data_IF_149372012230
#
_entry.id   IF_149372012230
#
_cell.length_a   1.000
_cell.length_b   1.000
_cell.length_c   1.000
_cell.angle_alpha   90.00
_cell.angle_beta   90.00
_cell.angle_gamma   90.00
#
_symmetry.space_group_name_H-M   'P 1'
#
loop_
_entity.id
_entity.type
_entity.pdbx_description
1 polymer ?
#
# COMPACT_ATOMS: atom_id res chain seq x y z
N UNK A 1 15.68 -7.45 -38.09
CA UNK A 1 15.37 -8.51 -37.74
C UNK A 1 15.48 -9.51 -37.27
N UNK A 2 14.08 -10.41 -35.64
CA UNK A 2 14.63 -10.96 -34.71
C UNK A 2 13.10 -10.48 -34.00
N UNK A 3 12.65 -11.35 -33.17
CA UNK A 3 11.20 -11.39 -33.62
C UNK A 3 10.83 -11.30 -31.83
N UNK A 4 9.60 -10.60 -31.24
CA UNK A 4 9.02 -10.85 -30.22
C UNK A 4 8.21 -12.25 -29.79
N UNK A 5 8.35 -12.81 -28.40
CA UNK A 5 7.13 -13.37 -27.88
C UNK A 5 7.59 -14.10 -26.23
N UNK A 6 6.96 -13.40 -25.44
CA UNK A 6 5.51 -13.67 -24.53
C UNK A 6 5.44 -15.19 -24.43
N UNK A 7 5.35 -15.23 -22.83
CA UNK A 7 4.34 -16.00 -22.43
C UNK A 7 3.38 -15.52 -21.14
N UNK A 8 2.30 -15.60 -20.97
CA UNK A 8 1.30 -14.90 -20.08
C UNK A 8 1.10 -15.91 -18.68
N UNK A 9 0.29 -15.10 -17.95
CA UNK A 9 -1.13 -15.12 -17.84
C UNK A 9 -1.20 -14.28 -16.66
N UNK A 10 -2.33 -13.51 -16.09
CA UNK A 10 -3.62 -13.28 -16.72
C UNK A 10 -4.67 -12.46 -15.75
N UNK A 11 -5.19 -11.48 -17.48
CA UNK A 11 -6.39 -10.59 -16.80
C UNK A 11 -6.28 -9.23 -15.76
N UNK A 12 -5.89 -8.61 -16.41
CA UNK A 12 -6.88 -7.31 -15.56
C UNK A 12 -6.09 -5.88 -16.58
N UNK A 13 -6.01 -5.45 -17.18
CA UNK A 13 -5.71 -3.75 -17.86
C UNK A 13 -4.77 -2.77 -17.03
N UNK A 14 -3.31 -3.79 -17.35
CA UNK A 14 -1.57 -3.35 -17.20
C UNK A 14 -1.59 -1.93 -17.61
N UNK A 15 -1.66 -0.86 -16.84
CA UNK A 15 -1.33 0.35 -17.46
C UNK A 15 0.17 0.22 -17.32
N UNK A 16 0.59 -0.16 -18.65
CA UNK A 16 2.34 0.33 -18.62
C UNK A 16 2.75 1.38 -18.32
N UNK A 17 3.61 1.72 -17.09
CA UNK A 17 3.94 2.87 -16.96
C UNK A 17 5.52 2.39 -17.20
N UNK A 18 5.44 3.08 -18.20
CA UNK A 18 6.92 2.47 -19.22
C UNK A 18 7.89 3.44 -18.67
N UNK A 19 8.94 2.66 -17.76
CA UNK A 19 9.75 3.00 -16.70
C UNK A 19 11.27 3.29 -17.78
N UNK A 20 11.34 4.03 -18.70
CA UNK A 20 12.48 4.31 -20.05
C UNK A 20 13.40 4.81 -19.27
N UNK A 21 13.38 5.24 -18.19
CA UNK A 21 14.34 5.78 -17.41
C UNK A 21 15.29 5.12 -16.05
N UNK A 22 14.68 3.86 -15.85
CA UNK A 22 15.14 2.95 -14.55
C UNK A 22 16.26 3.36 -14.86
N UNK A 23 17.43 3.08 -13.59
CA UNK A 23 18.51 2.52 -13.57
C UNK A 23 18.69 1.06 -14.07
N UNK A 24 19.99 1.00 -14.60
CA UNK A 24 20.50 -0.82 -15.11
C UNK A 24 20.53 -1.56 -13.66
N UNK A 25 19.53 -2.75 -13.96
CA UNK A 25 18.97 -3.47 -12.31
C UNK A 25 17.62 -3.90 -12.30
N UNK A 26 17.39 -4.68 -11.71
CA UNK A 26 15.80 -5.32 -11.38
C UNK A 26 15.15 -4.22 -10.61
N UNK A 27 13.78 -4.45 -10.85
CA UNK A 27 12.95 -3.14 -10.25
C UNK A 27 12.79 -3.93 -8.95
N UNK A 28 12.54 -2.87 -7.53
CA UNK A 28 12.09 -2.94 -6.51
C UNK A 28 11.00 -4.21 -6.52
N UNK A 29 11.29 -5.00 -6.05
CA UNK A 29 10.10 -6.15 -5.55
C UNK A 29 8.83 -5.24 -4.06
N UNK A 30 7.68 -4.94 -4.70
CA UNK A 30 6.57 -4.20 -3.71
C UNK A 30 5.68 -5.04 -3.35
N UNK A 31 5.28 -5.07 -1.85
CA UNK A 31 4.26 -5.49 -1.32
C UNK A 31 2.89 -5.10 -0.87
N UNK A 32 2.02 -5.88 -1.05
CA UNK A 32 0.54 -4.77 -0.60
C UNK A 32 -0.03 -4.32 -2.06
N UNK A 33 0.09 -4.93 -3.34
CA UNK A 33 0.02 -4.03 -4.60
C UNK A 33 0.48 -2.89 -4.45
N UNK A 34 1.00 -2.24 -4.30
CA UNK A 34 2.63 -1.52 -4.87
C UNK A 34 2.64 -1.74 -6.07
N UNK A 35 3.94 -0.85 -6.60
CA UNK A 35 4.19 -0.92 -7.74
C UNK A 35 5.49 -0.09 -7.82
N UNK A 36 6.73 -0.34 -8.75
CA UNK A 36 7.76 0.38 -8.67
C UNK A 36 7.81 2.04 -9.04
N UNK A 37 8.60 2.82 -8.18
CA UNK A 37 8.32 4.24 -8.42
C UNK A 37 8.84 4.33 -10.18
N UNK A 38 8.03 4.84 -10.60
CA UNK A 38 8.56 5.54 -12.47
C UNK A 38 10.04 6.24 -12.21
N UNK A 39 10.34 6.36 -11.39
CA UNK A 39 11.79 7.59 -10.96
C UNK A 39 12.76 6.90 -10.39
N UNK A 40 12.20 5.80 -9.52
CA UNK A 40 13.14 5.09 -8.40
C UNK A 40 13.26 4.25 -8.10
N UNK A 41 13.20 3.16 -9.28
CA UNK A 41 12.57 1.96 -9.94
C UNK A 41 12.94 0.84 -9.33
N UNK A 42 14.55 0.84 -8.72
CA UNK A 42 15.20 -0.16 -8.06
C UNK A 42 15.18 -0.14 -6.58
N UNK A 43 14.58 1.11 -6.35
CA UNK A 43 14.81 1.50 -4.97
C UNK A 43 13.49 2.09 -3.74
N UNK A 44 12.31 1.64 -4.49
CA UNK A 44 11.17 2.83 -3.88
C UNK A 44 9.48 2.52 -4.71
N UNK A 45 8.80 1.90 -4.04
CA UNK A 45 7.53 1.56 -4.18
C UNK A 45 6.60 3.06 -4.25
N UNK A 46 5.52 3.20 -5.13
CA UNK A 46 4.64 3.88 -5.18
C UNK A 46 3.81 2.75 -4.45
N UNK A 47 3.08 3.48 -3.54
CA UNK A 47 1.84 2.57 -2.53
C UNK A 47 0.44 2.85 -2.37
N UNK A 48 0.03 1.99 -2.55
CA UNK A 48 -1.87 2.34 -2.23
C UNK A 48 -1.64 2.93 -0.99
N UNK A 49 -3.16 3.34 -0.58
CA UNK A 49 -3.71 4.30 0.45
C UNK A 49 -3.50 3.03 1.84
N UNK A 50 -2.79 3.54 2.54
CA UNK A 50 -2.62 2.73 3.43
C UNK A 50 -1.39 1.97 4.17
N UNK A 51 -0.59 2.22 2.94
CA UNK A 51 0.61 1.60 3.04
C UNK A 51 1.48 2.14 2.59
N UNK A 52 2.84 1.85 3.23
CA UNK A 52 3.87 2.95 3.28
C UNK A 52 5.32 2.20 3.33
N UNK A 53 6.71 2.88 3.59
CA UNK A 53 7.55 2.64 3.35
C UNK A 53 8.15 2.35 1.74
N UNK A 54 9.77 2.15 1.61
CA UNK A 54 10.19 2.45 0.53
C UNK A 54 9.49 0.71 -0.58
N UNK A 55 9.05 -0.09 0.06
CA UNK A 55 8.67 -1.45 -0.08
C UNK A 55 6.89 -1.79 -0.04
N UNK A 56 6.37 -0.71 0.60
CA UNK A 56 5.36 -1.09 1.18
C UNK A 56 4.54 -1.92 2.44
N UNK A 57 5.64 -2.22 2.62
CA UNK A 57 5.49 -3.18 3.94
C UNK A 57 4.96 -2.47 5.00
N UNK A 58 5.29 -1.30 5.28
CA UNK A 58 4.43 -0.43 6.66
C UNK A 58 3.44 0.30 6.50
N UNK A 59 3.14 0.65 7.45
CA UNK A 59 2.19 1.54 8.18
C UNK A 59 2.53 2.90 7.50
N UNK A 60 1.87 3.53 6.98
CA UNK A 60 1.98 5.42 6.18
C UNK A 60 2.97 5.73 7.98
N UNK A 61 4.25 6.62 7.28
CA UNK A 61 4.82 7.16 8.39
C UNK A 61 4.07 7.99 9.62
N UNK A 62 3.92 8.21 10.78
CA UNK A 62 3.44 7.99 11.92
C UNK A 62 2.84 9.48 11.63
N UNK A 63 3.57 10.47 11.42
CA UNK A 63 2.69 11.89 11.24
C UNK A 63 1.33 11.63 10.44
N UNK A 64 0.88 10.77 10.29
CA UNK A 64 -0.92 10.27 10.13
C UNK A 64 -1.22 9.57 11.25
N UNK A 65 -1.98 10.39 11.69
CA UNK A 65 -2.67 9.39 12.85
C UNK A 65 -3.10 7.96 13.17
N UNK A 66 -3.53 7.26 14.15
CA UNK A 66 -3.66 5.45 13.56
C UNK A 66 -2.57 5.29 13.93
N UNK A 67 -3.50 3.56 14.38
CA UNK A 67 -2.49 2.79 14.93
C UNK A 67 -2.55 1.34 14.92
N UNK A 68 -1.39 0.37 14.94
CA UNK A 68 -1.50 -0.79 14.67
C UNK A 68 -2.40 -1.46 16.01
N UNK A 69 -3.35 -2.48 15.53
CA UNK A 69 -4.07 -3.69 17.00
C UNK A 69 -4.08 -4.83 16.29
N UNK A 70 -4.15 -5.41 17.01
CA UNK A 70 -4.52 -6.67 16.97
C UNK A 70 -6.12 -7.27 17.48
N UNK A 71 -6.83 -7.77 16.62
CA UNK A 71 -8.28 -8.80 16.78
C UNK A 71 -7.68 -9.70 18.18
N UNK A 72 -8.97 -9.19 18.61
CA UNK A 72 -8.89 -10.11 19.69
C UNK A 72 -10.46 -10.52 19.60
N UNK A 73 -11.36 -12.07 20.21
CA UNK A 73 -12.29 -12.62 19.84
C UNK A 73 -13.06 -11.43 20.47
N UNK A 74 -12.97 -11.19 21.45
CA UNK A 74 -14.08 -9.89 22.34
C UNK A 74 -13.94 -8.26 21.55
N UNK A 75 -15.11 -8.38 21.14
CA UNK A 75 -15.76 -7.50 20.47
C UNK A 75 -15.21 -6.16 21.34
N UNK A 76 -14.43 -4.85 20.82
CA UNK A 76 -13.96 -3.73 21.49
C UNK A 76 -14.27 -2.75 20.75
N UNK A 77 -15.18 -1.61 21.17
CA UNK A 77 -15.30 0.09 20.42
C UNK A 77 -13.95 0.34 20.45
N UNK A 78 -13.71 1.19 18.84
CA UNK A 78 -12.52 1.77 18.65
C UNK A 78 -12.99 3.21 18.32
N UNK A 79 -13.00 3.63 19.45
CA UNK A 79 -13.13 5.55 18.92
C UNK A 79 -12.06 6.12 18.35
N UNK A 80 -13.27 6.36 17.15
CA UNK A 80 -12.09 7.30 15.71
C UNK A 80 -12.57 8.70 15.83
N UNK A 81 -11.61 9.35 16.03
CA UNK A 81 -11.52 10.80 15.32
C UNK A 81 -10.72 11.27 14.44
N UNK A 82 -11.28 11.80 13.19
CA UNK A 82 -10.16 12.10 12.22
C UNK A 82 -10.34 13.56 12.18
N UNK A 83 -9.44 14.34 12.62
CA UNK A 83 -9.26 15.91 12.87
C UNK A 83 -8.66 16.19 11.33
N UNK A 84 -9.23 17.22 10.82
CA UNK A 84 -8.40 18.43 9.91
C UNK A 84 -7.69 19.41 9.79
N UNK A 85 -7.06 19.23 11.03
CA UNK A 85 -6.05 20.70 11.12
C UNK A 85 -5.22 21.09 9.71
N UNK A 86 -5.30 20.92 8.46
CA UNK A 86 -4.53 21.32 7.55
C UNK A 86 -5.58 22.37 6.32
N UNK A 87 -4.93 22.88 5.91
CA UNK A 87 -6.08 24.37 4.68
C UNK A 87 -7.01 23.44 4.22
N UNK A 88 -7.91 24.31 3.89
CA UNK A 88 -9.26 23.55 3.11
C UNK A 88 -9.41 22.81 1.89
N UNK A 89 -8.11 21.99 1.18
CA UNK A 89 -7.96 21.71 -0.22
C UNK A 89 -7.24 20.12 0.58
N UNK A 90 -6.82 19.70 1.74
CA UNK A 90 -6.31 18.64 2.19
C UNK A 90 -7.00 17.90 2.81
N UNK A 91 -7.04 16.61 2.39
CA UNK A 91 -8.31 15.22 3.14
C UNK A 91 -7.66 15.16 4.36
N UNK A 92 -7.85 15.06 5.47
CA UNK A 92 -7.61 14.26 6.74
C UNK A 92 -8.05 12.78 6.51
N UNK A 93 -6.61 12.03 6.34
CA UNK A 93 -6.79 10.98 6.91
C UNK A 93 -6.32 10.11 7.79
N UNK A 94 -6.77 8.72 8.65
CA UNK A 94 -5.77 8.56 9.45
C UNK A 94 -6.24 6.36 9.20
N UNK A 95 -4.59 6.16 9.48
CA UNK A 95 -4.18 4.43 9.35
C UNK A 95 -4.40 3.68 10.30
N UNK A 96 -6.06 2.55 10.02
CA UNK A 96 -5.37 2.11 11.14
C UNK A 96 -5.15 0.38 10.51
N UNK A 97 -4.17 -0.16 11.13
CA UNK A 97 -3.86 -1.62 10.79
C UNK A 97 -4.74 -2.78 11.68
N UNK A 98 -5.87 -2.94 11.38
CA UNK A 98 -6.29 -4.30 12.43
C UNK A 98 -5.81 -5.64 11.85
N UNK A 99 -4.93 -6.71 12.92
CA UNK A 99 -4.14 -7.63 12.05
C UNK A 99 -5.26 -8.98 12.94
N UNK A 100 -5.67 -9.70 12.15
CA UNK A 100 -5.72 -11.16 12.79
C UNK A 100 -5.14 -12.06 13.11
N UNK A 101 -5.20 -12.74 14.06
CA UNK A 101 -4.67 -13.82 14.57
C UNK A 101 -4.64 -14.58 13.11
N UNK A 102 -3.24 -15.97 13.43
CA UNK A 102 -3.14 -16.58 12.10
C UNK A 102 -5.37 -17.37 12.49
N UNK A 103 -5.47 -18.14 11.33
CA UNK A 103 -6.52 -18.76 10.82
C UNK A 103 -8.16 -18.60 11.35
N UNK A 104 -8.10 -16.58 11.88
CA UNK A 104 -9.72 -15.89 12.38
C UNK A 104 -9.61 -14.76 11.23
N UNK A 105 -10.80 -14.60 11.38
CA UNK A 105 -11.43 -13.37 10.48
C UNK A 105 -11.78 -12.21 11.27
N UNK A 106 -11.38 -11.26 10.75
CA UNK A 106 -11.70 -9.67 11.41
C UNK A 106 -13.58 -9.82 11.14
N UNK A 107 -14.18 -9.37 11.71
CA UNK A 107 -15.56 -8.98 12.25
C UNK A 107 -15.72 -7.55 12.27
N UNK A 108 -16.50 -6.40 11.79
CA UNK A 108 -16.12 -4.74 12.25
C UNK A 108 -17.99 -4.99 12.16
N UNK A 109 -18.10 -4.12 12.72
CA UNK A 109 -19.63 -3.37 13.18
C UNK A 109 -19.39 -2.02 13.41
N UNK A 110 -20.35 -1.41 12.59
CA UNK A 110 -20.27 0.04 12.84
C UNK A 110 -21.77 0.90 13.25
#
# INVERSE_FOLDING_TARGET
MGKAQEHLTHGKGIVNVFCDKCDKGEPVKCENGGFPHPRKCNKKCVCPSGYGGSKCKTRPAAKICGKELIATPEPKLLPLTIRNTKKIYDYANCTYWIKSPNNTVIEIEI
#
